data_IF_061105361158
#
_entry.id   IF_061105361158
#
_cell.length_a   1.000
_cell.length_b   1.000
_cell.length_c   1.000
_cell.angle_alpha   90.00
_cell.angle_beta   90.00
_cell.angle_gamma   90.00
#
_symmetry.space_group_name_H-M   'P 1'
#
loop_
_entity.id
_entity.type
_entity.pdbx_description
1 polymer ?
#
# COMPACT_ATOMS: atom_id res chain seq x y z
N UNK A 1 22.07 -23.66 -40.57
CA UNK A 1 22.05 -22.48 -40.84
C UNK A 1 22.38 -21.85 -39.42
N UNK A 2 23.09 -20.99 -39.72
CA UNK A 2 23.42 -20.13 -38.37
C UNK A 2 23.31 -18.83 -38.71
N UNK A 3 22.02 -18.19 -38.00
CA UNK A 3 21.13 -16.94 -37.94
C UNK A 3 22.86 -15.71 -37.58
N UNK A 4 22.98 -15.25 -38.66
CA UNK A 4 24.46 -13.81 -38.09
C UNK A 4 22.96 -12.45 -37.92
N UNK A 5 23.01 -12.33 -36.46
CA UNK A 5 22.59 -11.00 -35.92
C UNK A 5 23.60 -10.06 -36.70
N UNK A 6 23.64 -9.53 -37.92
CA UNK A 6 23.95 -8.04 -38.13
C UNK A 6 22.88 -6.99 -38.35
N UNK A 7 23.48 -6.14 -37.18
CA UNK A 7 22.59 -4.96 -37.17
C UNK A 7 22.44 -4.29 -36.05
N UNK A 8 23.01 -3.65 -35.21
CA UNK A 8 22.43 -2.22 -33.74
C UNK A 8 21.09 -2.18 -34.15
N UNK A 9 19.73 -2.89 -33.21
CA UNK A 9 18.44 -2.61 -33.64
C UNK A 9 18.22 -0.90 -33.71
N UNK A 10 18.05 -0.21 -34.82
CA UNK A 10 17.98 0.77 -34.90
C UNK A 10 16.88 1.53 -33.85
N UNK A 11 17.92 3.23 -34.37
CA UNK A 11 17.24 3.91 -32.89
C UNK A 11 15.77 4.65 -33.05
N UNK A 12 15.25 4.24 -32.48
CA UNK A 12 13.93 4.37 -32.19
C UNK A 12 13.87 6.08 -31.44
N UNK A 13 13.45 6.57 -31.55
CA UNK A 13 13.14 7.94 -30.88
C UNK A 13 12.01 8.20 -29.84
N UNK A 14 11.99 9.35 -29.11
CA UNK A 14 10.66 9.72 -28.17
C UNK A 14 9.73 9.85 -28.60
N UNK A 15 9.98 10.39 -29.72
CA UNK A 15 8.31 10.68 -30.38
C UNK A 15 7.43 9.54 -31.02
N UNK A 16 8.22 9.09 -31.64
CA UNK A 16 8.21 7.74 -32.31
C UNK A 16 6.92 6.45 -30.99
N UNK A 17 8.23 6.12 -29.88
CA UNK A 17 7.64 5.35 -28.90
C UNK A 17 6.09 5.80 -28.72
N UNK A 18 5.96 6.88 -28.16
CA UNK A 18 4.97 7.94 -27.22
C UNK A 18 3.73 7.71 -28.64
N UNK A 19 4.07 8.23 -29.93
CA UNK A 19 2.66 7.79 -31.04
C UNK A 19 2.52 5.93 -31.03
N UNK A 20 3.41 5.32 -31.29
CA UNK A 20 3.22 4.15 -30.81
C UNK A 20 2.41 3.40 -29.73
N UNK A 21 2.62 4.22 -28.43
CA UNK A 21 1.91 3.54 -27.11
C UNK A 21 0.55 4.31 -27.53
N UNK A 22 0.62 5.52 -27.93
CA UNK A 22 -0.95 6.26 -28.17
C UNK A 22 -2.21 5.16 -29.20
N UNK A 23 -1.38 5.42 -30.17
CA UNK A 23 -1.81 4.00 -31.35
C UNK A 23 -2.28 2.71 -30.75
N UNK A 24 -1.40 1.86 -29.76
CA UNK A 24 -2.09 0.87 -29.31
C UNK A 24 -2.88 1.14 -28.09
N UNK A 25 -3.11 1.64 -27.58
CA UNK A 25 -3.59 2.04 -26.02
C UNK A 25 -5.27 2.52 -26.88
N UNK A 26 -5.64 3.34 -27.99
CA UNK A 26 -6.75 3.41 -28.56
C UNK A 26 -7.47 2.06 -28.93
N UNK A 27 -6.80 1.81 -29.95
CA UNK A 27 -6.57 -0.09 -30.30
C UNK A 27 -7.25 -0.66 -29.44
N UNK A 28 -6.15 -0.77 -27.99
CA UNK A 28 -6.95 -1.93 -26.53
C UNK A 28 -8.21 -1.54 -25.82
N UNK A 29 -8.20 -0.04 -25.77
CA UNK A 29 -9.47 0.97 -25.71
C UNK A 29 -11.06 0.41 -26.24
N UNK A 30 -10.64 0.34 -27.48
CA UNK A 30 -11.91 -0.01 -28.38
C UNK A 30 -12.29 -1.60 -28.53
N UNK A 31 -11.12 -2.52 -27.93
CA UNK A 31 -11.29 -3.86 -27.85
C UNK A 31 -12.14 -4.30 -25.93
N UNK A 32 -11.37 -3.01 -25.46
CA UNK A 32 -11.89 -3.43 -23.62
C UNK A 32 -11.73 -2.08 -22.97
N UNK A 33 -12.96 -1.82 -22.44
CA UNK A 33 -13.14 -0.16 -21.96
C UNK A 33 -12.29 -0.26 -20.37
N UNK A 34 -12.04 -1.82 -19.76
CA UNK A 34 -11.19 -1.71 -18.21
C UNK A 34 -9.94 -1.26 -18.40
N UNK A 35 -9.52 -0.81 -19.61
CA UNK A 35 -7.90 -0.51 -19.97
C UNK A 35 -7.39 0.93 -19.42
N UNK A 36 -6.64 0.51 -18.24
CA UNK A 36 -6.29 1.79 -17.28
C UNK A 36 -4.37 2.17 -17.65
N UNK A 37 -4.80 3.28 -18.38
CA UNK A 37 -3.37 3.54 -18.60
C UNK A 37 -2.68 4.13 -17.58
N UNK A 38 -1.33 4.13 -17.21
CA UNK A 38 -0.49 4.84 -16.10
C UNK A 38 0.08 6.18 -16.88
N UNK A 39 -1.03 7.08 -16.61
CA UNK A 39 -0.26 8.55 -16.74
C UNK A 39 0.44 9.31 -15.43
N UNK A 40 1.64 10.00 -15.76
CA UNK A 40 1.97 10.64 -14.60
C UNK A 40 1.71 12.26 -14.48
N UNK A 41 1.22 12.69 -13.58
CA UNK A 41 0.78 13.80 -12.92
C UNK A 41 2.55 14.68 -13.12
N UNK A 42 2.95 15.35 -14.44
CA UNK A 42 4.42 16.00 -14.57
C UNK A 42 5.31 15.05 -14.67
N UNK A 43 6.78 15.54 -14.22
CA UNK A 43 8.22 14.71 -14.56
C UNK A 43 8.76 13.62 -13.72
N UNK A 44 8.15 13.98 -12.14
CA UNK A 44 8.54 13.03 -11.15
C UNK A 44 7.66 11.78 -11.23
N UNK A 45 8.61 10.86 -10.83
CA UNK A 45 7.87 9.39 -10.81
C UNK A 45 7.44 9.33 -9.40
N UNK A 46 7.97 10.05 -8.45
CA UNK A 46 6.93 9.77 -7.03
C UNK A 46 7.37 11.11 -6.47
N UNK A 47 5.63 11.88 -5.90
CA UNK A 47 6.18 13.07 -5.34
C UNK A 47 5.62 12.97 -3.49
N UNK A 48 5.16 11.83 -3.38
CA UNK A 48 4.78 11.69 -1.72
C UNK A 48 5.50 10.72 -1.35
N UNK A 49 6.06 10.80 0.09
CA UNK A 49 6.79 10.01 0.36
C UNK A 49 6.85 8.42 0.04
N UNK A 50 5.44 7.24 0.04
CA UNK A 50 5.67 6.56 -0.41
C UNK A 50 5.77 5.94 -1.50
N UNK A 51 5.64 6.25 -2.40
CA UNK A 51 6.05 6.48 -3.88
C UNK A 51 7.50 6.46 -4.10
N UNK A 52 8.35 7.65 -3.20
CA UNK A 52 9.82 7.47 -3.13
C UNK A 52 10.55 6.51 -2.31
N UNK A 53 9.49 6.09 -0.98
CA UNK A 53 10.02 4.96 -0.32
C UNK A 53 10.41 3.84 -1.03
N UNK A 54 9.20 3.40 -2.05
CA UNK A 54 9.23 2.33 -2.74
C UNK A 54 10.13 2.37 -3.63
N UNK A 55 10.51 3.51 -4.65
CA UNK A 55 11.15 3.66 -5.26
C UNK A 55 12.96 3.42 -4.56
N UNK A 56 12.78 4.32 -3.58
CA UNK A 56 14.23 3.75 -3.00
C UNK A 56 14.48 2.51 -2.70
N UNK A 57 13.41 1.96 -1.75
CA UNK A 57 13.55 0.45 -1.98
C UNK A 57 14.18 -0.62 -2.90
N UNK A 58 13.27 -0.28 -4.13
CA UNK A 58 13.53 -1.00 -5.25
C UNK A 58 15.21 -0.40 -5.94
N UNK A 59 15.32 0.76 -5.47
CA UNK A 59 17.32 0.87 -6.06
C UNK A 59 18.02 0.40 -5.28
N UNK A 60 18.05 0.21 -3.94
CA UNK A 60 18.78 -0.81 -2.76
C UNK A 60 18.87 -1.71 -3.34
N UNK A 61 17.78 -2.75 -4.04
CA UNK A 61 18.46 -4.08 -5.27
C UNK A 61 19.60 -3.95 -5.96
N UNK A 62 20.83 -3.38 -6.02
CA UNK A 62 22.10 -2.91 -6.10
C UNK A 62 22.35 -3.51 -7.76
N UNK A 63 21.55 -4.65 -8.17
CA UNK A 63 22.02 -5.73 -9.54
C UNK A 63 21.59 -5.33 -10.33
N UNK A 64 20.32 -3.88 -10.21
CA UNK A 64 19.65 -3.23 -11.23
C UNK A 64 19.64 -2.33 -11.95
N UNK A 65 21.15 -1.23 -11.74
CA UNK A 65 21.07 0.23 -11.36
C UNK A 65 21.31 0.31 -12.92
N UNK A 66 21.70 -0.38 -13.68
CA UNK A 66 21.66 -0.18 -15.57
C UNK A 66 20.83 -0.42 -16.21
N UNK A 67 19.73 -1.03 -15.57
CA UNK A 67 17.82 -1.20 -16.18
C UNK A 67 16.85 -0.67 -15.95
N UNK A 68 16.96 0.03 -14.63
CA UNK A 68 16.17 0.58 -13.74
C UNK A 68 15.94 2.40 -14.88
N UNK A 69 17.01 2.97 -15.42
CA UNK A 69 17.06 4.39 -16.36
C UNK A 69 15.78 3.96 -17.02
N UNK A 70 16.06 3.26 -17.91
CA UNK A 70 15.21 2.61 -19.37
C UNK A 70 14.00 2.38 -18.71
N UNK A 71 13.58 1.82 -17.26
CA UNK A 71 11.70 1.51 -16.88
C UNK A 71 11.26 3.46 -16.65
N UNK A 72 12.08 4.17 -16.11
CA UNK A 72 11.71 5.21 -16.04
C UNK A 72 11.10 5.92 -17.16
N UNK A 73 12.17 5.65 -18.18
CA UNK A 73 11.78 6.52 -19.54
C UNK A 73 10.63 5.86 -20.48
N UNK A 74 10.27 4.46 -19.94
CA UNK A 74 9.41 4.16 -20.46
C UNK A 74 7.63 4.65 -19.68
N UNK A 75 7.59 4.48 -18.34
CA UNK A 75 6.48 5.49 -17.86
C UNK A 75 6.85 7.09 -18.15
N UNK A 76 7.66 7.51 -18.33
CA UNK A 76 7.57 8.97 -18.67
C UNK A 76 6.81 9.52 -19.94
N UNK A 77 7.34 8.24 -21.42
CA UNK A 77 6.76 8.42 -22.48
C UNK A 77 5.19 7.53 -22.37
N UNK A 78 4.36 7.43 -21.38
CA UNK A 78 3.17 6.58 -21.42
C UNK A 78 2.86 5.31 -21.99
N UNK A 79 4.07 4.77 -22.39
CA UNK A 79 4.39 3.03 -22.79
C UNK A 79 3.75 2.05 -21.75
N UNK A 80 3.38 2.64 -20.37
CA UNK A 80 2.62 1.25 -19.81
C UNK A 80 0.99 1.62 -19.67
N UNK A 81 0.38 0.81 -21.07
CA UNK A 81 -0.57 1.28 -21.24
C UNK A 81 -1.97 0.47 -20.87
N UNK A 82 -1.73 -0.78 -19.29
CA UNK A 82 -2.48 -1.04 -18.58
C UNK A 82 -2.19 -1.50 -17.35
N UNK A 83 -2.63 -1.14 -16.20
CA UNK A 83 -1.59 -0.93 -14.85
C UNK A 83 -2.62 -1.58 -13.98
N UNK A 84 -2.51 -2.96 -13.43
CA UNK A 84 -3.59 -3.45 -12.50
C UNK A 84 -2.67 -3.80 -11.24
N UNK A 85 -3.19 -3.02 -10.07
CA UNK A 85 -3.04 -3.73 -8.72
C UNK A 85 -3.77 -4.78 -8.18
N UNK A 86 -3.35 -5.86 -8.16
CA UNK A 86 -4.69 -6.85 -7.83
C UNK A 86 -3.70 -7.62 -5.99
N UNK A 87 -4.82 -7.89 -5.34
CA UNK A 87 -3.80 -9.04 -4.22
C UNK A 87 -2.78 -9.87 -4.40
N UNK A 88 -1.87 -9.56 -4.15
CA UNK A 88 -0.53 -9.96 -4.21
C UNK A 88 0.17 -9.73 -5.29
N UNK A 89 -0.41 -9.27 -6.59
CA UNK A 89 0.09 -9.28 -7.77
C UNK A 89 -0.29 -7.90 -8.26
N UNK A 90 0.64 -7.60 -9.38
CA UNK A 90 0.58 -6.65 -9.86
C UNK A 90 1.09 -6.89 -11.52
N UNK A 91 0.12 -6.62 -12.55
CA UNK A 91 -0.13 -6.62 -13.97
C UNK A 91 -0.13 -5.59 -14.72
N UNK A 92 0.40 -5.39 -15.91
CA UNK A 92 0.66 -4.27 -16.63
C UNK A 92 0.93 -4.59 -18.38
N UNK A 93 0.49 -4.02 -19.20
CA UNK A 93 0.59 -3.61 -19.97
C UNK A 93 1.96 -2.91 -20.52
N UNK A 94 3.05 -3.28 -21.35
CA UNK A 94 3.62 -2.32 -21.70
C UNK A 94 4.81 -1.96 -23.18
N UNK A 95 4.00 -1.06 -23.64
CA UNK A 95 5.03 -0.67 -25.26
C UNK A 95 6.10 -1.05 -25.19
N UNK A 96 6.83 -1.73 -26.09
CA UNK A 96 8.07 -1.60 -26.24
C UNK A 96 8.36 -2.12 -27.77
N UNK A 97 9.27 -3.07 -28.28
CA UNK A 97 9.51 -2.75 -29.79
C UNK A 97 8.68 -3.40 -30.57
N UNK A 98 7.78 -4.42 -29.84
CA UNK A 98 7.14 -5.54 -30.47
C UNK A 98 5.81 -4.34 -31.16
N UNK A 99 4.97 -4.83 -32.31
CA UNK A 99 3.39 -4.23 -32.46
C UNK A 99 2.72 -4.57 -31.76
N UNK A 100 2.72 -5.58 -30.48
CA UNK A 100 2.39 -5.99 -29.38
C UNK A 100 2.90 -5.77 -28.36
N UNK A 101 2.15 -5.19 -27.28
CA UNK A 101 2.72 -4.90 -25.63
C UNK A 101 3.22 -6.04 -25.89
N UNK A 102 4.10 -5.90 -24.48
CA UNK A 102 4.66 -6.89 -23.65
C UNK A 102 3.45 -7.00 -22.16
N UNK A 103 3.41 -8.56 -21.76
CA UNK A 103 2.41 -8.34 -20.87
C UNK A 103 3.58 -8.74 -19.77
N UNK A 104 3.61 -7.66 -18.71
CA UNK A 104 4.45 -7.99 -17.22
C UNK A 104 3.66 -8.41 -15.99
N UNK A 105 3.98 -9.45 -15.21
CA UNK A 105 3.68 -9.99 -13.86
C UNK A 105 4.63 -9.89 -12.88
N UNK A 106 4.09 -9.11 -11.75
CA UNK A 106 4.65 -8.92 -10.68
C UNK A 106 4.00 -9.50 -9.46
N UNK A 107 4.63 -10.67 -8.99
CA UNK A 107 4.18 -11.26 -7.78
C UNK A 107 4.65 -11.02 -6.43
N UNK A 108 4.21 -10.60 -5.13
CA UNK A 108 5.12 -10.19 -4.21
C UNK A 108 4.24 -11.15 -3.08
N UNK A 109 4.88 -11.74 -2.47
CA UNK A 109 4.66 -12.84 -1.75
C UNK A 109 3.77 -12.12 -0.02
N UNK A 110 3.03 -12.56 0.16
CA UNK A 110 1.91 -12.19 1.49
C UNK A 110 3.07 -11.67 2.25
N UNK A 111 2.77 -10.86 3.17
CA UNK A 111 3.13 -10.34 4.54
C UNK A 111 2.96 -12.23 5.49
N UNK A 112 4.11 -12.48 6.59
CA UNK A 112 3.68 -13.25 6.94
C UNK A 112 2.97 -12.79 8.51
N UNK A 113 2.37 -14.22 9.30
CA UNK A 113 1.13 -13.29 9.93
C UNK A 113 2.05 -13.12 11.68
N UNK A 114 3.15 -13.39 11.66
CA UNK A 114 3.99 -13.10 12.63
C UNK A 114 4.56 -11.76 12.39
N UNK A 115 5.12 -11.45 11.47
CA UNK A 115 5.47 -9.86 11.40
C UNK A 115 4.40 -9.18 11.24
N UNK A 116 2.75 -9.62 10.50
CA UNK A 116 2.09 -8.66 10.53
C UNK A 116 1.43 -8.39 11.85
N UNK A 117 1.24 -9.32 12.58
CA UNK A 117 0.99 -9.28 14.39
C UNK A 117 1.87 -8.34 14.90
N UNK A 118 3.92 -8.40 14.82
CA UNK A 118 4.71 -7.58 15.44
C UNK A 118 4.14 -6.28 15.13
N UNK A 119 3.60 -6.05 13.62
CA UNK A 119 3.74 -4.71 12.93
C UNK A 119 2.37 -3.91 13.62
N UNK A 120 0.90 -4.81 13.85
CA UNK A 120 0.18 -4.43 14.58
C UNK A 120 0.37 -4.21 15.87
N UNK A 121 1.20 -4.40 17.22
CA UNK A 121 1.73 -4.42 18.12
C UNK A 121 2.69 -3.05 18.21
N UNK A 122 3.39 -3.21 17.51
CA UNK A 122 4.28 -1.83 17.26
C UNK A 122 3.15 -0.26 17.25
N UNK A 123 2.37 -0.56 16.42
CA UNK A 123 1.28 0.67 16.00
C UNK A 123 0.31 0.90 17.09
N UNK A 124 0.24 0.15 18.23
CA UNK A 124 -0.60 0.26 19.35
C UNK A 124 -0.35 1.19 20.18
N UNK A 125 -1.51 2.20 20.32
CA UNK A 125 -1.40 3.40 21.16
C UNK A 125 -0.19 4.92 20.05
N UNK A 126 0.08 4.31 18.80
CA UNK A 126 0.77 5.70 18.04
C UNK A 126 -0.36 6.09 16.86
N UNK A 127 -1.60 5.19 16.73
CA UNK A 127 -2.69 6.09 16.00
C UNK A 127 -3.65 7.13 16.64
N UNK A 128 -2.76 8.46 16.36
CA UNK A 128 -3.84 9.30 16.58
C UNK A 128 -5.43 9.98 15.89
N UNK A 129 -5.16 9.65 14.68
CA UNK A 129 -6.09 10.16 13.70
C UNK A 129 -6.73 8.96 13.20
N UNK A 130 -7.91 8.46 13.46
CA UNK A 130 -8.71 7.23 12.72
C UNK A 130 -8.98 7.87 11.10
N UNK A 131 -9.40 9.64 10.97
CA UNK A 131 -9.73 9.52 9.75
C UNK A 131 -8.45 9.48 8.88
N UNK A 132 -6.94 10.42 9.04
CA UNK A 132 -5.53 10.06 8.65
C UNK A 132 -5.40 8.89 7.89
N UNK A 133 -5.74 7.62 9.47
CA UNK A 133 -5.75 6.39 8.95
C UNK A 133 -6.49 5.88 7.48
N UNK A 134 -7.97 6.00 7.96
CA UNK A 134 -9.22 5.73 7.10
C UNK A 134 -8.11 6.71 5.29
N UNK A 135 -8.07 7.91 5.35
CA UNK A 135 -7.40 8.47 4.33
C UNK A 135 -5.85 8.25 3.74
N UNK A 136 -5.11 7.34 4.18
CA UNK A 136 -3.98 6.61 3.56
C UNK A 136 -2.64 7.54 4.32
N UNK A 137 -3.32 8.57 5.19
CA UNK A 137 -1.96 9.39 5.58
C UNK A 137 -1.62 8.68 7.34
N UNK A 138 -0.66 8.61 6.70
CA UNK A 138 0.56 7.38 8.05
C UNK A 138 1.31 8.93 8.81
N UNK A 139 1.18 8.71 10.14
CA UNK A 139 2.28 9.22 10.83
C UNK A 139 3.59 9.11 10.93
N UNK A 140 4.31 9.82 11.10
CA UNK A 140 6.23 9.35 11.25
C UNK A 140 6.60 7.99 11.50
N UNK A 141 5.98 7.84 12.68
CA UNK A 141 6.30 6.79 13.20
C UNK A 141 5.83 5.28 13.08
N UNK A 142 4.46 5.65 12.17
CA UNK A 142 4.16 4.45 11.45
C UNK A 142 4.45 4.21 10.09
N UNK A 143 5.13 5.05 9.39
CA UNK A 143 6.17 5.18 8.56
C UNK A 143 7.45 4.19 8.53
N UNK A 144 7.94 4.58 9.75
CA UNK A 144 9.35 3.93 10.17
C UNK A 144 8.98 2.20 10.27
N UNK A 145 7.86 1.77 11.24
CA UNK A 145 7.52 0.66 11.36
C UNK A 145 7.08 -0.11 9.86
N UNK A 146 6.43 0.40 9.18
CA UNK A 146 6.28 -0.28 7.82
C UNK A 146 6.86 -0.57 6.81
N UNK A 147 8.30 0.47 6.80
CA UNK A 147 9.59 0.23 6.13
C UNK A 147 10.76 -0.46 6.61
N UNK A 148 10.47 -0.58 8.38
CA UNK A 148 11.08 -1.87 8.44
C UNK A 148 12.00 -2.75 7.96
N UNK A 149 12.79 -2.93 7.60
CA UNK A 149 13.70 -4.39 6.74
C UNK A 149 13.42 -5.54 7.43
N UNK A 150 12.75 -6.61 6.68
CA UNK A 150 12.68 -7.60 6.86
C UNK A 150 11.75 -7.62 7.96
N UNK A 151 10.91 -6.79 8.68
CA UNK A 151 9.84 -6.72 9.12
C UNK A 151 8.53 -6.05 8.88
N UNK A 152 8.69 -5.14 8.17
CA UNK A 152 7.65 -4.21 8.15
C UNK A 152 7.04 -4.91 6.79
N UNK A 153 6.20 -4.08 5.90
CA UNK A 153 5.05 -4.31 4.83
C UNK A 153 6.19 -4.08 3.17
N UNK A 154 7.59 -3.53 3.21
CA UNK A 154 8.30 -3.63 1.84
C UNK A 154 9.02 -4.99 2.04
N UNK A 155 8.38 -5.63 0.58
CA UNK A 155 9.04 -6.96 0.22
C UNK A 155 10.65 -7.05 0.33
N UNK A 156 11.02 -7.84 0.39
CA UNK A 156 12.52 -8.13 -0.14
C UNK A 156 12.55 -8.73 -1.25
N UNK A 157 13.71 -8.75 -1.75
CA UNK A 157 14.24 -9.22 -3.07
C UNK A 157 13.25 -10.62 -3.54
N UNK A 158 13.55 -11.66 -2.10
CA UNK A 158 13.49 -12.89 -2.85
C UNK A 158 12.01 -12.98 -2.24
N UNK A 159 10.97 -12.16 -2.11
CA UNK A 159 9.69 -11.97 -2.12
C UNK A 159 9.02 -11.38 -3.09
N UNK A 160 9.51 -11.28 -4.35
CA UNK A 160 9.15 -10.55 -5.29
C UNK A 160 9.96 -11.52 -6.46
N UNK A 161 8.86 -12.38 -7.77
CA UNK A 161 8.62 -12.78 -8.61
C UNK A 161 8.41 -12.04 -9.41
N UNK A 162 9.58 -11.70 -10.99
CA UNK A 162 9.06 -11.20 -12.27
C UNK A 162 8.72 -12.13 -13.24
N UNK A 163 7.46 -11.67 -13.95
CA UNK A 163 7.69 -12.18 -15.35
C UNK A 163 7.01 -11.43 -16.38
N UNK A 164 7.73 -11.69 -17.37
CA UNK A 164 7.54 -10.59 -18.82
C UNK A 164 7.68 -11.38 -20.08
N UNK A 165 6.52 -10.90 -20.81
CA UNK A 165 6.60 -11.97 -22.13
C UNK A 165 7.51 -11.35 -23.38
N UNK A 166 8.68 -10.73 -22.98
CA UNK A 166 9.82 -9.64 -23.86
C UNK A 166 11.03 -11.03 -23.80
N UNK A 167 11.82 -11.28 -24.98
CA UNK A 167 12.60 -11.78 -25.00
C UNK A 167 13.57 -11.87 -24.66
N UNK A 168 14.11 -10.47 -23.66
CA UNK A 168 15.18 -10.21 -22.78
C UNK A 168 15.28 -11.15 -21.40
N UNK A 169 16.24 -12.10 -21.80
CA UNK A 169 16.82 -13.20 -20.79
C UNK A 169 16.93 -12.85 -19.54
N UNK A 170 16.88 -11.03 -18.84
CA UNK A 170 17.20 -10.82 -17.49
C UNK A 170 15.96 -10.99 -17.10
N UNK A 171 15.70 -11.07 -15.53
CA UNK A 171 14.73 -11.08 -14.70
C UNK A 171 13.72 -10.07 -14.63
N UNK A 172 14.88 -9.22 -14.44
CA UNK A 172 14.77 -7.44 -14.73
C UNK A 172 14.74 -7.02 -16.08
N UNK A 173 14.07 -7.23 -17.00
CA UNK A 173 13.97 -6.17 -18.08
C UNK A 173 13.55 -4.80 -18.03
N UNK A 174 12.97 -4.21 -18.65
CA UNK A 174 13.22 -2.66 -18.79
C UNK A 174 11.69 -2.60 -18.71
N UNK A 175 10.43 -3.44 -19.07
CA UNK A 175 9.18 -3.50 -18.56
C UNK A 175 8.54 -3.87 -17.37
N UNK A 176 9.55 -4.82 -17.15
CA UNK A 176 9.80 -4.78 -15.24
C UNK A 176 9.69 -4.33 -14.54
N UNK A 177 11.02 -3.54 -14.54
CA UNK A 177 11.14 -2.24 -14.15
C UNK A 177 10.61 -0.36 -14.49
N UNK A 178 9.98 -0.68 -15.34
CA UNK A 178 8.51 0.17 -15.91
C UNK A 178 7.32 0.00 -15.01
N UNK A 179 6.78 -1.52 -14.18
CA UNK A 179 5.76 -1.61 -13.80
C UNK A 179 6.17 -1.58 -12.42
N UNK A 180 7.35 -1.82 -11.76
CA UNK A 180 7.89 -1.46 -10.48
C UNK A 180 7.53 0.31 -10.40
N UNK A 181 8.45 0.62 -10.62
CA UNK A 181 7.95 2.27 -10.68
C UNK A 181 6.31 2.47 -11.06
N UNK A 182 5.93 1.80 -11.36
CA UNK A 182 4.36 2.21 -11.62
C UNK A 182 3.95 1.84 -10.47
N UNK A 183 4.13 0.99 -9.41
CA UNK A 183 3.73 1.04 -8.30
C UNK A 183 3.79 2.04 -7.70
N UNK A 184 4.77 2.33 -7.63
CA UNK A 184 5.55 3.86 -6.85
C UNK A 184 4.48 4.94 -7.00
N UNK A 185 4.30 5.04 -8.36
CA UNK A 185 3.23 6.13 -8.83
C UNK A 185 1.91 5.78 -8.11
N UNK A 186 1.00 4.57 -8.55
CA UNK A 186 0.15 3.76 -7.71
C UNK A 186 -0.46 4.08 -6.11
N UNK A 187 1.01 4.22 -5.30
CA UNK A 187 1.18 4.61 -3.91
C UNK A 187 1.14 5.84 -3.70
N UNK A 188 1.37 7.03 -4.59
CA UNK A 188 1.51 8.33 -4.28
C UNK A 188 -0.30 8.43 -4.25
N UNK A 189 -0.54 7.86 -5.11
CA UNK A 189 -2.30 8.28 -5.12
C UNK A 189 -3.48 7.13 -3.99
N UNK A 190 -2.78 6.24 -3.61
CA UNK A 190 -3.49 5.87 -2.92
C UNK A 190 -2.57 4.49 -2.44
N UNK A 191 -2.00 4.86 -1.01
CA UNK A 191 -1.00 4.30 -0.29
C UNK A 191 -1.64 2.81 0.50
N UNK A 192 -2.82 2.73 0.40
CA UNK A 192 -3.60 1.24 0.76
C UNK A 192 -3.44 -0.22 0.10
N UNK A 193 -2.91 0.17 -1.43
CA UNK A 193 -2.76 -0.47 -2.23
C UNK A 193 -1.43 -1.73 -1.70
N UNK A 194 -0.75 -0.64 -0.79
CA UNK A 194 0.54 -1.87 -0.10
C UNK A 194 0.13 -2.75 0.92
N UNK A 195 -1.06 -2.08 1.29
CA UNK A 195 -1.92 -3.23 2.36
C UNK A 195 -2.30 -4.58 1.25
N UNK A 196 -2.53 -4.16 0.26
CA UNK A 196 -4.07 -4.84 -0.95
C UNK A 196 -2.52 -5.61 -1.48
N UNK A 197 -1.44 -5.59 -2.00
CA UNK A 197 -0.83 -5.94 -2.48
C UNK A 197 0.13 -7.02 -1.81
N UNK A 198 0.59 -6.87 0.06
CA UNK A 198 0.90 -8.13 1.27
C UNK A 198 -0.27 -8.33 1.44
N UNK A 199 -1.10 -8.43 0.57
CA UNK A 199 -2.49 -9.05 1.13
C UNK A 199 -2.22 -8.71 3.33
N UNK A 200 -1.92 -7.58 3.38
CA UNK A 200 -2.32 -6.78 4.94
C UNK A 200 -3.91 -6.45 4.78
N UNK A 201 -4.46 -6.22 5.87
CA UNK A 201 -5.67 -5.90 6.13
C UNK A 201 -5.85 -4.89 7.29
N UNK A 202 -5.99 -3.65 6.16
CA UNK A 202 -5.62 -1.96 6.96
C UNK A 202 -6.61 -1.76 8.14
N UNK A 203 -7.86 -2.51 7.86
CA UNK A 203 -9.05 -2.67 8.68
C UNK A 203 -8.45 -3.10 9.85
N UNK A 204 -7.69 -4.13 9.86
CA UNK A 204 -6.97 -5.06 11.74
C UNK A 204 -6.30 -3.16 12.18
N UNK A 205 -5.63 -2.96 11.56
CA UNK A 205 -4.77 -1.47 12.08
C UNK A 205 -6.00 -0.24 12.64
N UNK A 206 -7.31 -0.24 12.50
CA UNK A 206 -8.33 0.32 12.49
C UNK A 206 -8.80 -0.34 13.51
N UNK A 207 -9.13 -1.54 13.82
CA UNK A 207 -10.27 -2.16 14.71
C UNK A 207 -9.19 -2.25 15.94
N UNK A 208 -7.69 -2.25 15.90
CA UNK A 208 -6.76 -2.20 17.10
C UNK A 208 -6.96 -0.57 17.68
N UNK A 209 -6.64 0.41 16.76
CA UNK A 209 -6.50 1.47 17.14
C UNK A 209 -7.83 2.14 17.94
N UNK A 210 -9.34 1.77 17.35
CA UNK A 210 -10.23 1.58 18.04
C UNK A 210 -10.31 1.33 19.35
N UNK A 211 -9.52 -0.10 19.79
CA UNK A 211 -10.08 -1.32 20.80
C UNK A 211 -8.70 0.08 21.79
N UNK A 212 -7.93 0.29 21.54
CA UNK A 212 -6.90 1.41 22.10
C UNK A 212 -7.39 2.62 23.12
N UNK A 213 -8.24 3.04 21.96
CA UNK A 213 -8.95 4.59 22.14
C UNK A 213 -10.05 4.23 23.17
N UNK A 214 -11.09 2.86 23.08
CA UNK A 214 -11.74 2.53 24.26
C UNK A 214 -11.41 2.22 25.68
N UNK A 215 -9.93 1.28 25.64
CA UNK A 215 -9.40 1.00 26.61
C UNK A 215 -9.28 2.32 27.46
N UNK A 216 -8.43 3.13 26.49
CA UNK A 216 -7.35 4.33 27.21
C UNK A 216 -8.68 5.33 28.05
N UNK A 217 -10.55 5.46 27.48
CA UNK A 217 -11.29 5.80 27.88
C UNK A 217 -12.16 5.48 29.07
N UNK A 218 -11.86 3.98 29.00
CA UNK A 218 -12.09 3.30 30.22
C UNK A 218 -11.45 3.39 31.46
N UNK A 219 -10.16 3.61 31.16
CA UNK A 219 -9.00 3.98 32.43
C UNK A 219 -9.22 5.32 32.50
N UNK A 220 -9.53 6.19 31.85
CA UNK A 220 -9.82 7.78 31.83
C UNK A 220 -11.50 7.86 33.18
N UNK A 221 -11.98 6.95 32.85
CA UNK A 221 -13.34 6.67 33.45
C UNK A 221 -13.08 6.21 34.91
N UNK A 222 -12.35 5.23 34.97
CA UNK A 222 -12.09 4.63 36.79
C UNK A 222 -11.35 5.93 37.36
N UNK A 223 -10.87 6.48 36.99
CA UNK A 223 -10.04 7.74 37.50
C UNK A 223 -11.16 8.52 38.05
N UNK A 224 -11.49 8.66 39.40
CA UNK A 224 -12.27 9.54 40.70
C UNK A 224 -11.27 10.97 40.54
N UNK A 225 -12.36 11.33 39.69
CA UNK A 225 -11.74 13.47 39.71
C UNK A 225 -12.17 13.87 41.10
N UNK A 226 -11.63 15.21 42.07
CA UNK A 226 -12.08 15.64 43.23
C UNK A 226 -13.34 15.79 42.99
N UNK A 227 -14.31 15.95 41.71
CA UNK A 227 -15.76 16.45 41.54
C UNK A 227 -16.75 15.48 41.95
N UNK A 228 -16.04 14.44 41.52
CA UNK A 228 -16.69 13.45 41.93
C UNK A 228 -17.58 13.36 43.16
N UNK A 229 -18.73 13.68 43.18
CA UNK A 229 -19.60 13.48 44.71
C UNK A 229 -20.40 12.50 45.18
N UNK A 230 -19.69 11.68 46.18
CA UNK A 230 -20.28 11.06 46.80
C UNK A 230 -21.85 10.57 46.76
N UNK A 231 -22.28 9.67 46.39
CA UNK A 231 -23.98 9.16 46.91
C UNK A 231 -24.16 9.65 47.70
N UNK A 232 -23.70 9.86 49.15
CA UNK A 232 -24.35 10.41 50.21
C UNK A 232 -23.97 11.84 49.93
N UNK A 233 -23.03 12.46 49.60
CA UNK A 233 -23.32 14.23 49.33
C UNK A 233 -24.07 14.13 48.08
N UNK A 234 -24.59 13.91 47.50
CA UNK A 234 -25.52 14.07 46.59
C UNK A 234 -26.66 14.27 47.16
N UNK A 235 -27.19 13.15 48.00
CA UNK A 235 -28.71 12.78 48.60
C UNK A 235 -28.85 14.36 49.55
N UNK A 236 -27.54 14.69 50.25
CA UNK A 236 -27.87 15.91 51.24
C UNK A 236 -28.28 17.02 50.39
N UNK A 237 -27.84 17.12 49.12
CA UNK A 237 -27.19 18.23 47.62
C UNK A 237 -28.75 18.45 47.80
N UNK A 238 -29.88 17.44 47.23
CA UNK A 238 -30.83 17.68 46.77
C UNK A 238 -31.82 17.72 47.63
N UNK A 239 -31.38 17.45 49.11
CA UNK A 239 -32.66 17.00 50.20
C UNK A 239 -33.35 16.15 50.50
N UNK A 240 -32.86 15.15 49.44
CA UNK A 240 -33.20 13.69 49.98
C UNK A 240 -32.93 12.94 50.60
N UNK A 241 -33.56 12.44 52.41
CA UNK A 241 -33.18 11.33 52.88
C UNK A 241 -33.00 10.26 52.28
N UNK A 242 -32.33 9.40 51.67
CA UNK A 242 -31.88 7.88 51.54
C UNK A 242 -31.87 7.04 52.75
N UNK A 243 -33.42 6.57 52.69
CA UNK A 243 -33.83 5.67 53.59
C UNK A 243 -33.24 4.51 53.28
N UNK A 244 -32.59 3.64 53.68
CA UNK A 244 -31.53 2.52 53.55
C UNK A 244 -32.89 1.55 54.10
N UNK A 245 -33.93 1.32 52.88
CA UNK A 245 -34.74 0.27 53.29
C UNK A 245 -34.52 -1.45 53.43
N UNK A 246 -33.45 -1.81 54.07
CA UNK A 246 -33.36 -3.26 53.99
C UNK A 246 -34.46 -3.65 53.74
N UNK A 247 -34.38 -4.53 52.28
CA UNK A 247 -35.22 -5.80 51.82
C UNK A 247 -34.48 -6.70 52.32
N UNK A 248 -35.30 -7.00 53.14
CA UNK A 248 -35.77 -8.61 53.53
C UNK A 248 -35.97 -9.10 52.45
N UNK A 249 -35.38 -10.07 51.49
CA UNK A 249 -35.80 -11.32 50.52
C UNK A 249 -36.66 -12.63 51.79
N UNK A 250 -37.81 -12.22 51.43
CA UNK A 250 -38.74 -13.11 51.73
C UNK A 250 -39.10 -14.25 50.86
N UNK A 251 -37.72 -14.57 49.79
CA UNK A 251 -38.48 -15.71 49.69
C UNK A 251 -37.65 -17.20 50.04
N UNK A 252 -38.12 -17.72 50.78
CA UNK A 252 -37.87 -19.17 51.75
C UNK A 252 -38.90 -20.12 51.52
N UNK A 253 -39.00 -21.14 50.16
CA UNK A 253 -39.50 -22.12 50.62
C UNK A 253 -41.13 -21.81 50.31
N UNK A 254 -41.75 -22.50 48.96
CA UNK A 254 -42.34 -23.47 49.00
C UNK A 254 -41.66 -24.36 47.60
#
# INVERSE_FOLDING_TARGET
>A
MGYYWRGFPEYVSVGEKRAKAQRNLERLKKKNFSITPLILQGTRLARTWWGMAWNTNLEKYADYSNRIGRGRSYIRNGCVLDFKINPGEVTSLVQGISSTPYEVAIKIKPLDKKSWKEIKEQCEGKIESLQELIEGKFPRELIEIFTAKGKGLFPSPKEIKFSCSCPDWASMCKHVAATLYGIGVKLDDDPKLFFLLRKAEMDDLITEALRDKSKKMLKKAEKKTSRVIKDLDAAKMFGIDIVKTKIKNKWSKK
#
